data_IF_812868946353
#
_entry.id   IF_812868946353
#
_cell.length_a   1.000
_cell.length_b   1.000
_cell.length_c   1.000
_cell.angle_alpha   90.00
_cell.angle_beta   90.00
_cell.angle_gamma   90.00
#
_symmetry.space_group_name_H-M   'P 1'
#
loop_
_entity.id
_entity.type
_entity.pdbx_description
1 polymer ?
#
# COMPACT_ATOMS: atom_id res chain seq x y z
N UNK A 1 9.69 9.02 -8.67
CA UNK A 1 9.28 7.84 -8.92
C UNK A 1 10.20 6.38 -8.59
N UNK A 2 9.71 5.58 -7.42
CA UNK A 2 10.09 4.54 -6.95
C UNK A 2 9.71 3.49 -7.40
N UNK A 3 10.61 1.97 -7.83
CA UNK A 3 10.42 1.01 -8.32
C UNK A 3 10.69 -0.07 -7.81
N UNK A 4 10.26 -1.34 -7.11
CA UNK A 4 11.14 -2.43 -7.41
C UNK A 4 10.08 -3.34 -7.71
N UNK A 5 10.71 -4.90 -7.71
CA UNK A 5 9.59 -5.82 -8.15
C UNK A 5 9.15 -5.80 -6.54
N UNK A 6 9.55 -6.16 -5.73
CA UNK A 6 9.09 -6.10 -4.47
C UNK A 6 9.91 -5.45 -3.22
N UNK A 7 9.08 -4.91 -2.40
CA UNK A 7 9.42 -4.18 -0.78
C UNK A 7 9.45 -5.22 0.18
N UNK A 8 10.52 -5.89 0.77
CA UNK A 8 10.69 -6.73 1.58
C UNK A 8 11.02 -6.04 2.56
N UNK A 9 10.35 -6.15 4.19
CA UNK A 9 10.26 -5.54 5.24
C UNK A 9 10.78 -6.83 6.04
N UNK A 10 11.58 -7.31 6.90
CA UNK A 10 12.38 -7.99 7.46
C UNK A 10 12.15 -7.69 8.52
N UNK A 11 11.58 -8.17 10.32
CA UNK A 11 12.11 -7.73 11.36
C UNK A 11 10.88 -7.16 11.97
N UNK A 12 10.85 -7.09 13.13
CA UNK A 12 9.80 -6.45 13.74
C UNK A 12 10.52 -5.10 13.88
N UNK A 13 8.92 -4.50 13.88
CA UNK A 13 9.33 -2.20 14.08
C UNK A 13 9.91 -2.19 12.51
N UNK A 14 10.09 -2.87 11.73
CA UNK A 14 10.30 -1.74 10.26
C UNK A 14 9.30 -0.81 10.13
N UNK A 15 9.77 -0.21 9.34
CA UNK A 15 8.88 1.18 9.21
C UNK A 15 9.51 1.61 7.33
N UNK A 16 8.28 1.04 6.30
CA UNK A 16 8.58 2.09 5.24
C UNK A 16 7.36 3.79 5.62
N UNK A 17 8.33 4.29 4.97
CA UNK A 17 7.75 6.08 4.63
C UNK A 17 8.12 6.16 3.50
N UNK A 18 7.11 6.47 2.76
CA UNK A 18 6.78 7.14 1.55
C UNK A 18 6.18 8.84 1.64
N UNK A 19 6.75 9.56 1.04
CA UNK A 19 6.76 11.00 1.22
C UNK A 19 5.31 11.39 -0.03
N UNK A 20 4.81 12.51 0.34
CA UNK A 20 4.33 13.53 -0.62
C UNK A 20 4.33 13.40 -2.07
N UNK A 21 3.28 13.39 -2.67
CA UNK A 21 3.95 13.86 -4.19
C UNK A 21 4.74 12.46 -5.13
N UNK A 22 4.85 11.09 -4.45
CA UNK A 22 5.39 9.88 -5.05
C UNK A 22 4.55 9.21 -5.72
N UNK A 23 5.22 8.22 -6.69
CA UNK A 23 4.44 6.87 -7.34
C UNK A 23 5.43 5.98 -7.17
N UNK A 24 4.75 4.97 -6.56
CA UNK A 24 5.57 3.89 -5.82
C UNK A 24 5.03 2.46 -6.61
N UNK A 25 5.78 1.85 -7.25
CA UNK A 25 5.64 0.62 -7.59
C UNK A 25 5.71 -0.79 -7.02
N UNK A 26 5.59 -1.73 -7.33
CA UNK A 26 6.09 -3.07 -6.46
C UNK A 26 5.29 -3.74 -5.45
N UNK A 27 5.28 -5.01 -5.16
CA UNK A 27 4.63 -5.55 -4.18
C UNK A 27 4.95 -5.16 -2.59
N UNK A 28 4.39 -4.91 -1.61
CA UNK A 28 4.73 -5.16 -0.60
C UNK A 28 4.84 -6.05 0.45
N UNK A 29 5.96 -6.59 0.69
CA UNK A 29 5.82 -7.81 1.85
C UNK A 29 6.23 -7.68 3.56
N UNK A 30 5.68 -8.14 4.19
CA UNK A 30 5.84 -8.07 5.34
C UNK A 30 6.04 -9.18 6.45
N UNK A 31 6.32 -10.14 6.75
CA UNK A 31 5.76 -10.97 7.96
C UNK A 31 5.83 -11.07 9.33
N UNK A 32 6.55 -9.64 9.67
CA UNK A 32 6.26 -9.38 11.24
C UNK A 32 5.34 -7.99 11.36
N UNK A 33 5.28 -7.14 12.48
CA UNK A 33 4.91 -6.27 12.87
C UNK A 33 5.24 -5.03 12.34
N UNK A 34 5.28 -4.76 10.93
CA UNK A 34 5.58 -3.25 10.50
C UNK A 34 4.91 -2.18 10.31
N UNK A 35 5.86 -1.10 9.89
CA UNK A 35 4.60 -0.01 9.67
C UNK A 35 4.95 0.45 8.74
N UNK A 36 3.84 0.71 7.82
CA UNK A 36 3.72 1.22 6.46
C UNK A 36 2.76 2.43 6.37
N UNK A 37 3.05 3.35 5.93
CA UNK A 37 3.17 5.25 5.71
C UNK A 37 3.11 5.65 4.27
N UNK A 38 2.01 5.99 3.77
CA UNK A 38 1.70 6.35 2.74
C UNK A 38 1.48 7.94 2.88
N UNK A 39 2.31 8.90 2.29
CA UNK A 39 1.68 10.64 1.98
C UNK A 39 2.13 10.76 3.68
N UNK A 40 2.65 12.46 3.46
CA UNK A 40 2.46 13.23 4.60
C UNK A 40 1.64 14.39 4.58
N UNK A 41 2.09 15.33 5.17
CA UNK A 41 0.86 16.39 5.81
C UNK A 41 0.81 17.61 4.54
N UNK A 42 1.25 17.24 3.29
CA UNK A 42 1.49 18.67 2.49
C UNK A 42 0.37 18.17 1.69
N UNK A 43 -1.14 18.42 1.40
CA UNK A 43 -2.43 18.25 1.01
C UNK A 43 -2.42 18.84 -0.61
N UNK A 44 -1.44 19.05 -1.11
CA UNK A 44 -0.92 19.42 -2.46
C UNK A 44 -0.53 18.41 -3.50
N UNK A 45 -0.02 17.04 -2.76
CA UNK A 45 0.95 15.73 -3.49
C UNK A 45 0.40 14.66 -3.42
N UNK A 46 -0.63 14.05 -3.90
CA UNK A 46 -1.29 13.03 -3.92
C UNK A 46 0.27 11.96 -4.58
N UNK A 47 0.00 10.66 -3.87
CA UNK A 47 1.02 9.95 -4.10
C UNK A 47 0.56 8.82 -4.13
N UNK A 48 0.94 7.81 -5.27
CA UNK A 48 0.20 6.82 -6.07
C UNK A 48 0.92 5.51 -5.64
N UNK A 49 0.52 4.58 -5.42
CA UNK A 49 1.15 3.31 -5.07
C UNK A 49 0.46 2.09 -6.23
N UNK A 50 1.27 1.81 -6.84
CA UNK A 50 0.71 0.58 -7.67
C UNK A 50 1.28 -1.17 -7.25
N UNK A 51 0.82 -1.92 -6.83
CA UNK A 51 1.07 -2.80 -6.28
C UNK A 51 0.22 -3.38 -5.25
N UNK A 52 0.56 -4.77 -4.51
CA UNK A 52 -0.18 -4.97 -4.11
C UNK A 52 0.57 -5.54 -2.29
N UNK A 53 0.04 -5.43 -1.12
CA UNK A 53 0.41 -5.20 0.00
C UNK A 53 0.14 -6.99 0.38
N UNK A 54 1.04 -7.94 0.70
CA UNK A 54 0.96 -8.70 1.81
C UNK A 54 1.86 -9.21 3.19
N UNK A 55 1.32 -8.17 4.20
CA UNK A 55 1.30 -7.94 5.70
C UNK A 55 0.67 -8.34 6.41
N UNK A 56 0.62 -9.25 6.57
CA UNK A 56 -0.97 -9.98 7.84
C UNK A 56 -0.20 -9.51 9.27
N UNK A 57 0.86 -8.83 9.61
CA UNK A 57 0.73 -8.34 11.14
C UNK A 57 1.17 -7.23 10.96
N UNK A 58 1.06 -6.13 9.46
CA UNK A 58 1.81 -4.60 9.56
C UNK A 58 0.58 -4.10 9.78
N UNK A 59 0.39 -3.05 10.59
CA UNK A 59 -0.47 -1.58 10.21
C UNK A 59 0.06 -0.78 8.43
N UNK A 60 -0.65 -0.36 8.23
CA UNK A 60 -0.97 0.47 6.93
C UNK A 60 -1.80 1.66 6.99
N UNK A 61 -1.23 3.11 7.08
CA UNK A 61 -2.10 4.46 7.05
C UNK A 61 -1.93 4.83 5.58
N UNK A 62 -2.53 4.86 5.15
CA UNK A 62 -2.31 6.10 3.72
C UNK A 62 -2.93 7.57 4.07
N UNK A 63 -2.61 8.66 3.97
CA UNK A 63 -2.71 10.01 3.47
C UNK A 63 -2.82 10.49 2.30
N UNK A 64 -3.72 11.06 1.71
CA UNK A 64 -3.86 11.65 0.25
C UNK A 64 -3.10 10.89 -0.68
N UNK A 65 -3.91 9.54 -0.70
CA UNK A 65 -2.80 8.34 -1.24
C UNK A 65 -3.65 7.91 -2.76
N UNK A 66 -3.55 7.52 -3.67
CA UNK A 66 -4.73 6.80 -4.73
C UNK A 66 -3.51 5.72 -5.07
N UNK A 67 -3.84 3.91 -4.01
CA UNK A 67 -4.01 2.71 -4.02
C UNK A 67 -4.52 2.11 -5.22
N UNK A 68 -4.10 1.58 -6.06
CA UNK A 68 -4.62 0.74 -7.15
C UNK A 68 -4.34 -0.69 -6.48
N UNK A 69 -4.90 -1.82 -6.22
CA UNK A 69 -4.11 -3.21 -6.04
C UNK A 69 -5.15 -4.09 -6.99
N UNK A 70 -3.85 -4.74 -7.46
CA UNK A 70 -3.86 -5.33 -8.69
C UNK A 70 -4.91 -7.20 -8.49
N UNK A 71 -4.18 -7.71 -7.43
CA UNK A 71 -4.30 -8.75 -6.76
C UNK A 71 -4.85 -8.75 -5.37
N UNK A 72 -4.87 -10.17 -4.69
CA UNK A 72 -5.13 -9.72 -3.28
C UNK A 72 -4.14 -9.15 -2.04
N UNK A 73 -4.46 -8.49 -1.23
CA UNK A 73 -3.83 -7.83 -0.03
C UNK A 73 -4.04 -8.17 0.84
N UNK A 74 -3.36 -8.11 1.81
CA UNK A 74 -3.58 -8.59 3.02
C UNK A 74 -2.82 -7.94 4.19
N UNK A 75 -3.55 -7.26 5.45
CA UNK A 75 -2.79 -5.89 6.35
C UNK A 75 -3.84 -6.55 7.48
N UNK A 76 -2.87 -6.29 8.75
CA UNK A 76 -3.46 -6.13 9.60
C UNK A 76 -4.61 -5.04 10.08
N UNK A 77 -4.39 -3.94 10.12
CA UNK A 77 -4.85 -3.09 9.77
C UNK A 77 -4.36 -1.72 8.82
N UNK A 78 -5.89 -1.26 8.14
CA UNK A 78 -5.58 -0.53 7.12
C UNK A 78 -6.12 1.28 7.73
N UNK A 79 -5.77 2.22 7.89
CA UNK A 79 -6.27 3.66 7.52
C UNK A 79 -6.05 4.44 6.88
N UNK A 80 -7.04 4.66 6.06
CA UNK A 80 -7.18 5.68 4.94
C UNK A 80 -7.67 6.95 5.39
N UNK A 81 -6.98 7.83 5.03
CA UNK A 81 -7.29 9.65 5.09
C UNK A 81 -6.98 10.35 3.94
N UNK A 82 -8.26 11.05 3.59
CA UNK A 82 -8.35 11.54 2.17
C UNK A 82 -7.79 11.07 0.73
N UNK A 83 -7.68 9.56 0.83
CA UNK A 83 -7.25 8.42 0.02
C UNK A 83 -8.09 7.64 -0.90
N UNK A 84 -7.83 7.53 -1.84
CA UNK A 84 -9.08 6.44 -2.83
C UNK A 84 -7.99 4.88 -3.04
N UNK A 85 -8.98 3.84 -2.84
CA UNK A 85 -8.75 2.35 -2.95
C UNK A 85 -8.97 2.26 -3.63
N UNK A 86 -8.80 1.29 -4.62
CA UNK A 86 -8.90 0.57 -5.80
C UNK A 86 -8.66 -1.01 -5.82
N UNK A 87 -9.62 -1.78 -6.17
CA UNK A 87 -9.43 -3.18 -5.78
C UNK A 87 -9.40 -3.63 -7.95
N UNK A 88 -9.07 -3.57 -8.43
CA UNK A 88 -9.02 -4.06 -9.74
C UNK A 88 -8.49 -5.38 -10.12
N UNK A 89 -9.79 -6.57 -10.17
CA UNK A 89 -9.13 -8.02 -10.49
C UNK A 89 -8.77 -7.99 -11.87
N UNK A 90 -7.56 -7.88 -12.20
CA UNK A 90 -7.47 -8.32 -13.45
C UNK A 90 -7.84 -9.67 -13.85
N UNK A 91 -9.20 -9.96 -14.67
CA UNK A 91 -9.10 -11.66 -15.26
C UNK A 91 -9.83 -12.66 -14.73
N UNK A 92 -10.73 -11.79 -13.16
CA UNK A 92 -11.92 -12.60 -12.82
C UNK A 92 -13.11 -11.65 -13.26
N UNK A 93 -14.20 -12.15 -13.91
CA UNK A 93 -15.06 -12.05 -14.49
C UNK A 93 -15.83 -12.72 -13.19
N UNK A 94 -17.09 -12.06 -12.93
CA UNK A 94 -17.99 -12.86 -12.12
C UNK A 94 -17.65 -13.12 -10.47
N UNK A 95 -18.02 -12.11 -9.48
CA UNK A 95 -18.49 -12.20 -8.26
C UNK A 95 -20.31 -13.40 -8.97
N UNK A 96 -20.11 -14.51 -8.86
CA UNK A 96 -21.63 -15.45 -8.56
C UNK A 96 -21.65 -15.40 -7.15
N UNK A 97 -22.53 -14.70 -6.29
CA UNK A 97 -23.39 -15.05 -5.54
C UNK A 97 -24.56 -14.51 -5.72
#
# INVERSE_FOLDING_TARGET
>A
MYSAQSWELSGQDMSLNVGAGGIITGDINANDAASIIFGTTDINQSTNYYGNINAPLASVTMKDTAWQANKQSVVKSLTLNGSTLSFNRFGQGGLTS
#
